data_IF_122580655052
#
_entry.id   IF_122580655052
#
_cell.length_a   1.000
_cell.length_b   1.000
_cell.length_c   1.000
_cell.angle_alpha   90.00
_cell.angle_beta   90.00
_cell.angle_gamma   90.00
#
_symmetry.space_group_name_H-M   'P 1'
#
loop_
_entity.id
_entity.type
_entity.pdbx_description
1 polymer ?
#
# COMPACT_ATOMS: atom_id res chain seq x y z
N UNK A 1 40.08 -13.02 7.87
CA UNK A 1 38.46 -13.62 7.93
C UNK A 1 37.55 -13.85 7.12
N UNK A 2 37.43 -15.33 6.71
CA UNK A 2 36.42 -15.53 5.60
C UNK A 2 35.27 -15.15 5.27
N UNK A 3 35.12 -14.33 4.19
CA UNK A 3 34.02 -13.33 4.07
C UNK A 3 32.62 -14.68 4.43
N UNK A 4 31.72 -13.69 4.74
CA UNK A 4 30.35 -14.10 5.02
C UNK A 4 29.58 -14.95 3.54
N UNK A 5 29.26 -16.16 3.78
CA UNK A 5 28.26 -16.65 2.46
C UNK A 5 26.86 -15.78 2.37
N UNK A 6 26.83 -14.95 1.24
CA UNK A 6 26.02 -14.47 0.99
C UNK A 6 24.52 -15.44 1.29
N UNK A 7 23.65 -15.23 1.99
CA UNK A 7 22.10 -16.14 2.59
C UNK A 7 21.09 -15.13 0.80
N UNK A 8 21.15 -16.59 0.31
CA UNK A 8 20.13 -16.22 -0.58
C UNK A 8 18.69 -16.13 -0.23
N UNK A 9 18.16 -14.41 -0.62
CA UNK A 9 16.94 -14.34 0.24
C UNK A 9 15.69 -15.61 -0.11
N UNK A 10 15.24 -16.34 0.53
CA UNK A 10 14.08 -17.18 0.26
C UNK A 10 13.03 -16.19 -0.29
N UNK A 11 12.36 -16.32 -1.27
CA UNK A 11 10.92 -15.54 -1.90
C UNK A 11 9.58 -15.89 -1.31
N UNK A 12 9.67 -16.07 -0.32
CA UNK A 12 8.18 -15.66 0.39
C UNK A 12 7.12 -15.76 -1.05
N UNK A 13 6.12 -17.15 -0.99
CA UNK A 13 5.18 -16.95 -1.96
C UNK A 13 3.76 -16.53 -0.64
N UNK A 14 2.73 -15.44 -0.93
CA UNK A 14 1.63 -15.03 -0.59
C UNK A 14 0.35 -16.52 -0.52
N UNK A 15 -0.26 -16.91 0.33
CA UNK A 15 -1.04 -17.75 0.13
C UNK A 15 -2.02 -17.21 -0.41
N UNK A 16 -1.91 -17.95 -1.69
CA UNK A 16 -3.65 -18.16 -2.86
C UNK A 16 -5.06 -17.38 -2.44
N UNK A 17 -5.03 -17.87 -1.43
CA UNK A 17 -6.69 -17.82 -0.33
C UNK A 17 -6.58 -16.29 0.16
N UNK A 18 -5.79 -15.60 0.60
CA UNK A 18 -5.39 -14.56 0.98
C UNK A 18 -5.48 -13.18 -0.52
N UNK A 19 -4.58 -13.83 -0.97
CA UNK A 19 -4.96 -12.91 -2.24
C UNK A 19 -5.93 -13.02 -3.07
N UNK A 20 -6.72 -14.46 -3.44
CA UNK A 20 -8.11 -14.05 -3.90
C UNK A 20 -9.62 -12.61 -2.48
N UNK A 21 -8.82 -13.23 -1.53
CA UNK A 21 -9.65 -12.47 -0.64
C UNK A 21 -9.15 -10.79 -0.73
N UNK A 22 -8.32 -10.66 -0.99
CA UNK A 22 -7.57 -8.96 -1.49
C UNK A 22 -8.17 -8.76 -2.29
N UNK A 23 -8.26 -9.45 -3.82
CA UNK A 23 -8.90 -9.33 -4.92
C UNK A 23 -10.63 -9.10 -4.95
N UNK A 24 -11.15 -9.53 -4.15
CA UNK A 24 -12.41 -9.32 -3.54
C UNK A 24 -12.83 -7.91 -3.63
N UNK A 25 -12.06 -7.82 -2.13
CA UNK A 25 -11.85 -6.45 -1.57
C UNK A 25 -11.67 -5.52 -2.23
N UNK A 26 -10.80 -5.30 -3.02
CA UNK A 26 -10.32 -4.59 -3.96
C UNK A 26 -11.57 -4.39 -4.82
N UNK A 27 -11.81 -5.31 -5.50
CA UNK A 27 -13.05 -5.39 -6.63
C UNK A 27 -14.42 -4.25 -5.90
N UNK A 28 -14.69 -4.55 -4.95
CA UNK A 28 -15.51 -3.85 -4.31
C UNK A 28 -14.86 -2.58 -3.78
N UNK A 29 -14.37 -2.39 -3.48
CA UNK A 29 -13.74 -1.14 -3.28
C UNK A 29 -14.27 0.08 -4.12
N UNK A 30 -15.01 1.41 -4.16
CA UNK A 30 -15.18 2.60 -4.53
C UNK A 30 -14.05 3.06 -4.68
N UNK A 31 -13.22 3.74 -3.89
CA UNK A 31 -11.89 4.66 -3.32
C UNK A 31 -10.70 4.35 -2.84
N UNK A 32 -10.31 3.15 -3.60
CA UNK A 32 -9.41 2.40 -3.07
C UNK A 32 -8.03 3.45 -2.53
N UNK A 33 -7.09 3.17 -1.84
CA UNK A 33 -5.82 4.44 -1.68
C UNK A 33 -4.63 3.44 -1.36
N UNK A 34 -3.77 3.11 -1.47
CA UNK A 34 -2.34 2.58 -1.35
C UNK A 34 -1.63 4.04 0.03
N UNK A 35 -1.35 3.27 0.80
CA UNK A 35 -0.55 3.40 2.07
C UNK A 35 1.19 3.06 1.80
N UNK A 36 1.99 3.42 1.09
CA UNK A 36 3.23 2.87 0.99
C UNK A 36 3.90 3.00 2.27
N UNK A 37 4.74 1.97 3.04
CA UNK A 37 5.92 2.21 4.09
C UNK A 37 6.93 1.93 3.49
N UNK A 38 8.05 2.30 4.82
CA UNK A 38 9.44 1.75 4.66
C UNK A 38 9.75 0.56 4.00
N UNK A 39 9.20 -0.30 4.63
CA UNK A 39 8.94 -2.05 4.36
C UNK A 39 8.81 -2.32 2.16
N UNK A 40 8.17 -1.44 2.09
CA UNK A 40 8.14 -1.92 0.16
C UNK A 40 8.97 -1.34 -0.46
N UNK A 41 10.14 -0.51 0.05
CA UNK A 41 10.96 0.28 -0.17
C UNK A 41 12.63 -1.01 -0.11
N UNK A 42 12.53 -1.53 1.36
CA UNK A 42 13.43 -2.31 1.62
C UNK A 42 13.50 -3.40 0.68
N UNK A 43 12.45 -3.98 0.54
CA UNK A 43 11.88 -5.20 0.00
C UNK A 43 11.93 -4.79 -1.71
N UNK A 44 12.45 -3.67 -2.03
CA UNK A 44 13.01 -3.74 -4.02
C UNK A 44 11.65 -3.04 -4.47
N UNK A 45 10.44 -2.89 -4.08
CA UNK A 45 9.09 -3.18 -4.29
C UNK A 45 8.59 -2.11 -5.81
N UNK A 46 9.25 -0.68 -5.49
CA UNK A 46 9.16 0.12 -6.46
C UNK A 46 8.70 -0.59 -7.91
N UNK A 47 9.38 -0.91 -8.73
CA UNK A 47 8.66 -1.68 -9.95
C UNK A 47 7.31 -2.28 -10.02
N UNK A 48 7.02 -2.92 -9.17
CA UNK A 48 6.12 -3.82 -8.48
C UNK A 48 5.10 -2.99 -8.39
N UNK A 49 5.21 -1.77 -7.71
CA UNK A 49 4.16 -0.78 -7.52
C UNK A 49 3.78 -0.21 -8.56
N UNK A 50 4.80 0.11 -8.97
CA UNK A 50 4.75 1.31 -10.44
C UNK A 50 3.41 0.61 -11.09
N UNK A 51 3.80 -0.82 -12.02
CA UNK A 51 2.99 -1.24 -12.86
C UNK A 51 1.87 -1.70 -11.80
N UNK A 52 1.93 -2.07 -10.44
CA UNK A 52 0.29 -2.10 -9.98
C UNK A 52 -0.33 -0.22 -10.35
N UNK A 53 0.06 -0.05 -9.89
CA UNK A 53 -0.52 1.80 -9.71
C UNK A 53 -1.08 2.08 -10.93
N UNK A 54 -0.10 2.19 -12.23
CA UNK A 54 -0.35 2.26 -13.44
C UNK A 54 -1.48 1.37 -14.35
N UNK A 55 -1.59 0.54 -13.78
CA UNK A 55 -2.89 -0.72 -14.73
C UNK A 55 -3.95 -0.76 -13.68
N UNK A 56 -4.11 -0.56 -12.50
CA UNK A 56 -5.41 -0.14 -11.67
C UNK A 56 -5.63 1.23 -11.08
N UNK A 57 -4.89 2.31 -11.47
CA UNK A 57 -5.14 3.58 -11.47
C UNK A 57 -5.27 4.18 -9.74
N UNK A 58 -5.09 3.55 -8.90
CA UNK A 58 -4.81 3.93 -7.75
C UNK A 58 -3.90 4.62 -6.97
N UNK A 59 -4.62 6.07 -6.28
CA UNK A 59 -3.84 6.71 -5.64
C UNK A 59 -2.76 6.22 -4.71
N UNK A 60 -1.52 6.80 -4.84
CA UNK A 60 -0.74 6.08 -3.50
C UNK A 60 -0.09 7.40 -3.02
N UNK A 61 -0.01 7.21 -1.63
CA UNK A 61 0.29 8.14 -0.35
C UNK A 61 1.61 7.51 0.15
N UNK A 62 2.45 8.23 0.47
CA UNK A 62 3.82 7.20 1.48
C UNK A 62 4.10 7.94 2.58
N UNK A 63 4.74 7.48 3.32
CA UNK A 63 5.45 7.97 4.68
C UNK A 63 6.69 8.42 4.12
N UNK A 64 7.12 9.43 4.99
CA UNK A 64 8.40 9.80 5.39
C UNK A 64 9.80 9.10 4.45
N UNK A 65 9.33 7.75 4.97
CA UNK A 65 10.42 7.01 5.00
C UNK A 65 10.02 5.74 3.95
N UNK A 66 9.26 6.10 3.06
CA UNK A 66 9.14 5.44 1.66
C UNK A 66 8.77 6.32 0.24
N UNK A 67 9.21 7.54 0.54
CA UNK A 67 9.29 8.81 -0.33
C UNK A 67 10.68 8.07 -1.87
N UNK A 68 10.24 7.84 -2.67
CA UNK A 68 10.55 7.19 -4.01
C UNK A 68 10.10 6.31 -4.34
N UNK A 69 9.09 5.68 -3.83
CA UNK A 69 9.06 4.11 -3.96
C UNK A 69 7.82 4.29 -5.35
N UNK A 70 7.69 5.16 -5.72
CA UNK A 70 6.89 5.60 -7.22
C UNK A 70 7.53 6.92 -7.62
N UNK A 71 7.74 7.00 -8.54
CA UNK A 71 8.20 8.27 -9.25
C UNK A 71 7.14 10.00 -8.97
N UNK A 72 7.70 10.60 -8.64
CA UNK A 72 7.20 12.06 -7.77
C UNK A 72 5.88 12.16 -9.06
N UNK A 73 6.51 12.10 -10.24
CA UNK A 73 5.72 12.47 -11.68
C UNK A 73 5.17 11.25 -12.13
N UNK A 74 4.90 10.61 -11.51
CA UNK A 74 3.58 9.94 -11.57
C UNK A 74 2.30 10.28 -11.19
N UNK A 75 1.15 10.04 -12.13
CA UNK A 75 0.18 11.13 -11.60
C UNK A 75 -0.53 10.57 -10.50
N UNK A 76 -0.40 9.48 -10.14
CA UNK A 76 -1.20 8.62 -9.00
C UNK A 76 -0.18 8.66 -8.17
N UNK A 77 0.96 9.11 -7.57
CA UNK A 77 1.71 9.74 -6.68
C UNK A 77 1.39 10.75 -6.09
N UNK A 78 0.50 10.68 -5.04
CA UNK A 78 -0.15 11.98 -4.16
C UNK A 78 0.92 12.78 -3.20
N UNK A 79 1.31 12.32 -2.57
CA UNK A 79 1.85 13.02 -1.56
C UNK A 79 2.58 12.31 0.30
N UNK A 80 3.38 12.94 0.49
CA UNK A 80 4.76 12.38 1.80
C UNK A 80 3.20 12.32 2.80
N UNK A 81 2.75 11.54 3.58
CA UNK A 81 1.84 11.61 5.00
C UNK A 81 3.10 12.13 6.12
N UNK A 82 2.25 13.14 7.01
CA UNK A 82 2.76 13.45 8.13
C UNK A 82 3.71 14.96 8.17
N UNK A 83 3.34 15.53 7.27
CA UNK A 83 3.85 16.66 7.19
C UNK A 83 3.02 17.31 7.50
N UNK A 84 2.81 18.70 8.54
CA UNK A 84 1.94 19.11 9.51
C UNK A 84 1.37 20.30 9.09
N UNK A 85 1.58 20.87 8.06
CA UNK A 85 0.97 21.88 7.32
C UNK A 85 0.36 21.75 6.11
N UNK A 86 -1.31 21.54 5.91
CA UNK A 86 -1.64 20.86 4.84
C UNK A 86 -1.92 19.83 4.35
N UNK A 87 -2.30 19.04 5.30
CA UNK A 87 -2.30 17.31 5.07
C UNK A 87 -3.42 17.13 4.06
N UNK A 88 -3.25 17.32 2.87
CA UNK A 88 -4.12 17.04 1.73
C UNK A 88 -4.00 15.66 1.66
N UNK A 89 -3.07 14.76 2.11
CA UNK A 89 -2.81 12.88 2.06
C UNK A 89 -3.59 12.39 3.09
N UNK A 90 -3.43 13.65 4.46
CA UNK A 90 -5.29 12.42 5.44
C UNK A 90 -6.48 13.05 4.42
N UNK A 91 -7.03 14.49 4.08
CA UNK A 91 -7.70 14.40 3.37
C UNK A 91 -8.12 13.11 2.39
N UNK A 92 -7.05 12.44 1.60
CA UNK A 92 -7.41 10.99 0.84
C UNK A 92 -7.91 9.99 1.39
N UNK A 93 -6.47 9.63 2.61
CA UNK A 93 -7.13 8.54 3.42
C UNK A 93 -8.55 8.70 4.27
N UNK A 94 -9.18 9.80 4.66
CA UNK A 94 -10.78 10.08 5.00
C UNK A 94 -11.46 9.72 4.26
N UNK A 95 -11.43 9.92 3.14
CA UNK A 95 -12.65 9.66 1.99
C UNK A 95 -12.33 7.85 1.04
N UNK A 96 -11.19 7.68 1.56
CA UNK A 96 -11.32 6.00 1.29
C UNK A 96 -12.25 5.19 1.72
N UNK A 97 -12.54 4.37 1.22
CA UNK A 97 -13.39 3.10 1.48
C UNK A 97 -12.47 1.86 2.46
N UNK A 98 -10.92 1.59 1.50
CA UNK A 98 -10.41 0.98 0.98
C UNK A 98 -9.11 1.68 1.33
N UNK A 99 -7.86 0.54 2.16
CA UNK A 99 -6.27 0.88 2.53
C UNK A 99 -6.06 -0.28 2.07
N UNK A 100 -4.59 -0.04 1.15
CA UNK A 100 -4.01 -0.47 0.85
C UNK A 100 -2.68 -0.42 1.70
N UNK A 101 -2.31 -1.21 2.61
CA UNK A 101 -0.96 -1.09 3.02
C UNK A 101 0.14 -1.90 3.02
N UNK A 102 0.94 -1.46 1.91
CA UNK A 102 1.83 -1.98 1.13
C UNK A 102 3.48 -1.70 2.12
N UNK A 103 3.95 -2.42 2.60
CA UNK A 103 4.95 -2.43 3.45
C UNK A 103 5.23 -1.35 4.40
N UNK A 104 3.68 -1.06 5.19
CA UNK A 104 3.82 0.13 5.90
C UNK A 104 3.70 -0.41 7.66
N UNK A 105 3.99 -0.11 8.09
CA UNK A 105 4.25 -0.09 9.79
C UNK A 105 3.91 0.75 10.71
N UNK A 106 2.90 0.49 11.90
CA UNK A 106 2.32 1.58 12.53
C UNK A 106 2.83 2.59 13.08
N UNK A 107 4.57 2.57 13.21
CA UNK A 107 4.95 3.19 13.70
C UNK A 107 6.26 4.26 12.97
N UNK A 108 5.70 4.42 11.28
CA UNK A 108 5.66 4.94 10.59
C UNK A 108 4.94 6.82 10.70
N UNK A 109 3.79 6.50 10.85
CA UNK A 109 2.93 7.06 10.59
C UNK A 109 1.28 6.80 11.76
N UNK A 110 0.79 6.70 13.05
CA UNK A 110 0.73 6.55 13.78
C UNK A 110 -1.18 6.14 13.02
N UNK A 111 -1.79 4.97 13.26
CA UNK A 111 -3.33 4.66 12.72
C UNK A 111 -3.76 5.74 13.51
N UNK A 112 -4.18 6.61 14.64
CA UNK A 112 -4.93 7.06 14.93
C UNK A 112 -4.82 8.68 14.35
N UNK A 113 -4.11 8.75 13.16
CA UNK A 113 -4.28 9.92 12.67
C UNK A 113 -4.98 9.51 11.52
N UNK A 114 -5.27 8.31 10.74
CA UNK A 114 -6.47 8.20 9.24
C UNK A 114 -7.14 7.38 9.86
N UNK A 115 -7.25 6.73 10.92
CA UNK A 115 -8.27 5.80 10.98
C UNK A 115 -8.77 5.85 12.48
N UNK A 116 -8.88 6.56 13.18
CA UNK A 116 -9.60 7.04 14.99
C UNK A 116 -10.45 6.46 14.66
N UNK A 117 -11.60 6.52 13.62
CA UNK A 117 -12.97 6.01 14.04
C UNK A 117 -13.11 4.43 13.96
N UNK A 118 -12.57 3.74 13.27
CA UNK A 118 -12.20 2.41 12.79
C UNK A 118 -12.48 2.07 11.66
N UNK A 119 -13.31 2.71 11.32
CA UNK A 119 -14.12 2.42 9.77
C UNK A 119 -13.58 2.37 8.67
N UNK A 120 -12.34 2.30 8.15
CA UNK A 120 -11.59 1.34 7.47
C UNK A 120 -11.28 0.23 6.87
N UNK A 121 -11.29 -0.34 5.57
CA UNK A 121 -11.19 -1.39 5.48
C UNK A 121 -9.53 -1.46 4.87
N UNK A 122 -9.06 -2.14 5.64
CA UNK A 122 -7.44 -2.50 5.66
C UNK A 122 -6.92 -3.99 5.24
N UNK A 123 -6.07 -3.86 3.44
CA UNK A 123 -5.64 -5.25 3.17
C UNK A 123 -4.09 -4.73 3.88
N UNK A 124 -3.93 -5.54 4.51
CA UNK A 124 -1.98 -5.48 4.73
C UNK A 124 -1.41 -6.37 3.73
N UNK A 125 -0.23 -5.50 3.19
CA UNK A 125 0.86 -6.69 1.78
C UNK A 125 2.23 -5.99 2.56
N UNK A 126 2.70 -7.14 3.13
CA UNK A 126 3.80 -7.07 3.56
C UNK A 126 4.44 -8.27 3.73
N UNK A 127 6.13 -8.43 3.72
CA UNK A 127 6.88 -9.57 4.07
C UNK A 127 6.76 -9.96 5.24
N UNK A 128 6.18 -9.54 5.96
CA UNK A 128 5.69 -9.95 7.66
C UNK A 128 3.88 -9.66 7.92
N UNK A 129 3.78 -10.47 9.25
CA UNK A 129 1.96 -10.44 9.41
C UNK A 129 2.12 -8.77 10.39
N UNK A 130 1.04 -8.29 9.96
CA UNK A 130 0.06 -7.15 10.74
C UNK A 130 0.81 -7.24 12.43
N UNK A 131 1.39 -5.35 12.80
CA UNK A 131 1.59 -5.22 13.88
C UNK A 131 -0.28 -4.44 14.47
N UNK A 132 -0.85 -5.52 14.70
CA UNK A 132 -2.69 -5.40 15.17
C UNK A 132 -2.51 -4.35 16.48
N UNK A 133 -3.06 -3.35 16.15
CA UNK A 133 -3.71 -2.74 17.41
C UNK A 133 -5.28 -1.67 17.39
N UNK A 134 -5.87 -2.06 18.24
CA UNK A 134 -7.15 -1.18 18.20
C UNK A 134 -7.85 -0.36 16.82
N UNK A 135 -6.42 0.16 16.36
CA UNK A 135 -6.87 1.48 15.22
C UNK A 135 -6.36 0.84 14.37
N UNK A 136 -5.24 -0.54 13.79
CA UNK A 136 -4.88 -0.95 12.85
C UNK A 136 -5.36 -3.01 13.11
N UNK A 137 -6.37 -3.31 12.26
CA UNK A 137 -6.86 -4.43 12.36
C UNK A 137 -6.95 -4.75 10.92
N UNK A 138 -6.22 -5.21 9.99
CA UNK A 138 -6.23 -5.70 8.87
C UNK A 138 -7.49 -6.84 8.31
N UNK A 139 -8.27 -6.64 7.63
CA UNK A 139 -9.54 -7.39 7.10
C UNK A 139 -8.91 -8.65 6.25
N UNK A 140 -7.65 -8.39 5.67
CA UNK A 140 -6.76 -9.39 4.65
C UNK A 140 -5.82 -9.00 5.32
N UNK A 141 -4.37 -10.11 5.25
CA UNK A 141 -3.22 -9.90 5.09
C UNK A 141 -2.51 -10.97 4.32
N UNK A 142 -2.09 -10.43 3.33
CA UNK A 142 -0.99 -11.07 2.23
C UNK A 142 0.13 -10.93 2.51
N UNK A 143 0.92 -11.83 3.68
CA UNK A 143 2.09 -11.75 3.77
C UNK A 143 3.01 -12.79 2.89
N UNK A 144 4.10 -12.03 2.33
CA UNK A 144 5.48 -13.14 1.65
C UNK A 144 5.58 -12.16 0.49
N UNK A 145 6.86 -11.60 -0.16
CA UNK A 145 7.13 -10.83 -0.87
C UNK A 145 6.64 -10.18 -1.59
N UNK A 146 6.66 -8.40 -1.64
CA UNK A 146 5.44 -7.52 -1.43
C UNK A 146 5.84 -7.28 -3.05
N UNK A 147 6.54 -7.61 -3.68
CA UNK A 147 6.73 -7.51 -5.09
C UNK A 147 5.63 -9.10 -5.91
N UNK A 148 5.75 -10.21 -5.59
CA UNK A 148 5.22 -11.21 -5.57
C UNK A 148 3.48 -11.17 -5.78
N UNK A 149 3.53 -10.33 -4.19
CA UNK A 149 2.10 -9.87 -3.78
C UNK A 149 1.00 -9.75 -4.58
N UNK A 150 1.77 -7.99 -5.24
CA UNK A 150 1.46 -6.83 -6.08
C UNK A 150 0.83 -7.89 -6.91
N UNK A 151 2.19 -8.46 -8.21
CA UNK A 151 1.57 -9.25 -9.24
C UNK A 151 0.50 -9.94 -9.03
N UNK A 152 0.59 -11.09 -8.05
CA UNK A 152 -0.34 -11.70 -7.79
C UNK A 152 -1.88 -11.37 -8.11
N UNK A 153 -1.68 -10.29 -7.33
CA UNK A 153 -3.49 -9.67 -7.05
C UNK A 153 -3.56 -9.08 -8.70
N UNK A 154 -2.57 -8.29 -8.99
CA UNK A 154 -2.98 -7.74 -10.36
C UNK A 154 -2.66 -8.32 -11.49
N UNK A 155 -2.49 -9.88 -11.37
CA UNK A 155 -2.99 -11.19 -12.64
C UNK A 155 -4.28 -11.09 -12.35
N UNK A 156 -4.80 -11.01 -11.32
CA UNK A 156 -6.43 -11.75 -10.85
C UNK A 156 -7.32 -9.99 -11.57
N UNK A 157 -6.78 -9.22 -11.20
CA UNK A 157 -7.68 -7.90 -11.94
C UNK A 157 -7.86 -7.39 -13.26
N UNK A 158 -9.21 -7.68 -13.92
CA UNK A 158 -9.62 -7.46 -14.89
C UNK A 158 -9.75 -5.49 -15.68
N UNK A 159 -9.95 -5.12 -14.64
CA UNK A 159 -10.57 -3.45 -14.92
C UNK A 159 -9.64 -2.04 -14.26
N UNK A 160 -8.99 -1.32 -14.80
CA UNK A 160 -8.69 0.02 -14.01
C UNK A 160 -10.08 0.33 -13.05
N UNK A 161 -9.64 1.16 -11.91
CA UNK A 161 -10.41 1.71 -11.10
C UNK A 161 -10.59 3.48 -12.10
N UNK A 162 -11.96 3.62 -11.99
CA UNK A 162 -12.49 4.95 -13.00
C UNK A 162 -12.49 5.68 -11.83
N UNK A 163 -12.05 5.80 -10.80
CA UNK A 163 -12.04 6.77 -9.55
C UNK A 163 -11.08 8.26 -10.27
N UNK A 164 -11.69 9.04 -10.84
CA UNK A 164 -10.68 10.53 -10.82
C UNK A 164 -10.29 11.35 -9.24
N UNK A 165 -10.46 10.38 -8.43
CA UNK A 165 -10.40 11.16 -7.18
C UNK A 165 -9.18 11.49 -6.56
N UNK A 166 -7.99 10.53 -6.93
CA UNK A 166 -6.73 11.05 -6.80
C UNK A 166 -6.14 11.74 -7.95
N UNK A 167 -6.78 12.17 -8.97
CA UNK A 167 -6.77 13.03 -9.73
C UNK A 167 -6.74 14.47 -9.79
N UNK A 168 -8.18 14.58 -9.05
CA UNK A 168 -8.29 16.41 -9.31
C UNK A 168 -8.44 16.50 -7.63
N UNK A 169 -7.15 15.47 -6.74
CA UNK A 169 -6.41 16.66 -5.93
C UNK A 169 -5.42 17.08 -6.21
N UNK A 170 -4.54 16.29 -7.07
CA UNK A 170 -3.59 16.78 -7.44
C UNK A 170 -3.90 17.87 -8.27
N UNK A 171 -4.50 18.48 -9.09
CA UNK A 171 -4.73 19.62 -9.67
C UNK A 171 -5.15 20.81 -9.35
N UNK A 172 -5.59 20.49 -7.83
CA UNK A 172 -5.96 21.62 -6.81
C UNK A 172 -4.68 22.00 -6.22
#
# INVERSE_FOLDING_TARGET
GEPLEKQTATIEIPDSQCVKDAVIRLMMAKNPVILAGSSAVRNSASKAMVEFVNKLHIPVIHTMMAKGIIPFDNPYCLWTIGIPQKDYANKVLENADLILSVGYDIVEYAPAKWNSDQHKNIIHIDARPAHINKLYQPSVEVVGDISVSLRSILSQMEKPFSSAYGREIKLK
#
